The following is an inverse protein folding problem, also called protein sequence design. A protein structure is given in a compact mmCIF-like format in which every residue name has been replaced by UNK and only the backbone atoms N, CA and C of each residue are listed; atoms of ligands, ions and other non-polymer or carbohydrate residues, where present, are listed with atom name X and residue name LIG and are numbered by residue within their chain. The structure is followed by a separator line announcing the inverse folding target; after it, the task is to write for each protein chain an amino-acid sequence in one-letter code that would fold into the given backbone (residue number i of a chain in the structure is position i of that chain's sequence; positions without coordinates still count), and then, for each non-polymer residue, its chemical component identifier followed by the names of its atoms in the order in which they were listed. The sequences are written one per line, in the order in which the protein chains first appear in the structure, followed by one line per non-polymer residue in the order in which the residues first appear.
data_IF_541778928264
#
_entry.id   IF_541778928264
#
_cell.length_a   1.000
_cell.length_b   1.000
_cell.length_c   1.000
_cell.angle_alpha   90.00
_cell.angle_beta   90.00
_cell.angle_gamma   90.00
#
_symmetry.space_group_name_H-M   'P 1'
#
loop_
_entity.id
_entity.type
_entity.pdbx_description
1 polymer ?
#
# COMPACT_ATOMS: atom_id res chain seq x y z
N UNK A 1 -7.28 -6.01 9.21
CA UNK A 1 -8.32 -5.76 9.96
C UNK A 1 -9.35 -6.72 10.82
N UNK A 2 -9.48 -6.80 11.88
CA UNK A 2 -10.31 -7.90 12.33
C UNK A 2 -11.42 -8.07 12.39
N UNK A 3 -12.63 -8.64 11.82
CA UNK A 3 -13.76 -8.64 12.21
C UNK A 3 -14.80 -9.01 13.26
N UNK A 4 -15.48 -8.38 13.22
CA UNK A 4 -16.51 -7.98 14.48
C UNK A 4 -16.57 -9.68 15.04
N UNK A 5 -17.09 -10.78 14.21
CA UNK A 5 -17.53 -11.77 14.62
C UNK A 5 -16.01 -12.48 15.47
N UNK A 6 -15.03 -12.25 15.39
CA UNK A 6 -13.53 -12.96 15.29
C UNK A 6 -13.67 -12.06 17.27
N UNK A 7 -13.71 -10.81 17.14
CA UNK A 7 -13.64 -10.18 18.47
C UNK A 7 -14.64 -11.21 19.48
N UNK A 8 -15.83 -11.35 19.40
CA UNK A 8 -17.10 -11.93 19.95
C UNK A 8 -16.62 -13.26 19.93
N UNK A 9 -16.13 -14.08 18.80
CA UNK A 9 -15.71 -15.32 19.33
C UNK A 9 -14.83 -15.24 20.46
N UNK A 10 -13.36 -14.49 20.52
CA UNK A 10 -12.30 -14.51 21.35
C UNK A 10 -12.95 -14.08 22.66
N UNK A 11 -14.21 -13.39 22.98
CA UNK A 11 -14.90 -13.15 24.13
C UNK A 11 -15.36 -14.56 24.83
N UNK A 12 -16.42 -14.86 23.85
CA UNK A 12 -17.00 -16.37 24.33
C UNK A 12 -15.79 -17.28 24.96
N UNK A 13 -15.02 -17.71 24.00
CA UNK A 13 -13.81 -18.71 24.05
C UNK A 13 -12.99 -18.37 25.45
N UNK A 14 -13.05 -16.84 25.81
CA UNK A 14 -12.47 -16.52 26.96
C UNK A 14 -12.98 -16.85 28.76
N UNK A 15 -14.59 -16.54 27.99
CA UNK A 15 -15.42 -16.57 29.03
C UNK A 15 -15.54 -18.47 29.31
N UNK A 16 -16.12 -19.04 28.45
CA UNK A 16 -15.70 -20.90 28.71
C UNK A 16 -14.73 -21.02 29.05
N UNK A 17 -13.39 -20.63 28.87
CA UNK A 17 -11.88 -20.90 29.33
C UNK A 17 -11.57 -20.60 31.01
N UNK A 18 -12.40 -19.16 31.06
CA UNK A 18 -12.24 -18.88 32.38
C UNK A 18 -13.14 -19.07 33.58
N UNK A 19 -14.32 -19.37 33.20
CA UNK A 19 -15.47 -19.59 33.76
C UNK A 19 -16.35 -18.27 34.21
N UNK A 20 -15.56 -17.19 33.60
CA UNK A 20 -16.27 -15.72 34.23
C UNK A 20 -17.25 -15.20 33.26
N UNK A 21 -18.21 -15.11 33.26
CA UNK A 21 -19.05 -14.31 32.46
C UNK A 21 -18.73 -12.22 32.24
N UNK A 22 -17.85 -12.26 32.99
CA UNK A 22 -17.76 -10.68 32.41
C UNK A 22 -16.63 -10.67 31.27
N UNK A 23 -17.14 -9.68 30.31
CA UNK A 23 -16.06 -9.91 29.42
C UNK A 23 -14.76 -10.03 29.44
N UNK A 24 -14.36 -11.13 28.25
CA UNK A 24 -13.14 -11.27 28.04
C UNK A 24 -12.90 -12.53 28.90
N UNK A 25 -13.74 -12.93 29.51
CA UNK A 25 -12.88 -13.93 30.75
C UNK A 25 -12.65 -12.83 32.03
N UNK A 26 -12.97 -11.80 32.22
CA UNK A 26 -12.75 -10.90 33.36
C UNK A 26 -10.49 -10.64 32.82
N UNK A 27 -10.25 -11.09 31.79
CA UNK A 27 -8.78 -10.33 31.24
C UNK A 27 -8.91 -8.63 30.55
N UNK A 28 -7.92 -8.50 30.74
CA UNK A 28 -7.55 -7.40 30.60
C UNK A 28 -7.02 -7.57 29.24
N UNK A 29 -7.83 -6.81 28.00
CA UNK A 29 -7.56 -6.93 26.15
C UNK A 29 -7.33 -5.32 26.20
N UNK A 30 -5.75 -5.22 25.44
CA UNK A 30 -5.54 -4.44 24.91
C UNK A 30 -5.47 -4.13 22.95
N UNK A 31 -6.33 -3.66 22.34
CA UNK A 31 -6.61 -3.53 21.68
C UNK A 31 -5.48 -2.38 20.57
N UNK A 32 -4.73 -2.66 20.30
CA UNK A 32 -3.51 -1.86 19.37
C UNK A 32 -4.39 -1.92 17.77
N UNK A 33 -4.36 -0.78 16.94
CA UNK A 33 -4.53 -0.20 15.46
C UNK A 33 -4.83 1.23 15.45
N UNK A 34 -4.87 0.96 13.92
CA UNK A 34 -5.10 2.64 13.60
C UNK A 34 -6.34 2.19 13.14
N UNK A 35 -7.61 3.01 13.61
CA UNK A 35 -9.17 2.25 13.13
C UNK A 35 -9.05 3.57 12.13
N UNK A 36 -8.36 4.09 11.76
CA UNK A 36 -8.49 5.29 10.51
C UNK A 36 -7.39 4.39 9.08
N UNK A 37 -6.95 3.00 9.34
CA UNK A 37 -6.36 2.56 8.29
C UNK A 37 -7.24 2.27 7.12
N UNK A 38 -7.82 3.68 7.16
CA UNK A 38 -7.58 4.14 5.66
C UNK A 38 -7.31 5.25 5.47
N UNK A 39 -6.21 5.84 5.71
CA UNK A 39 -5.58 7.03 5.78
C UNK A 39 -5.48 7.76 7.07
N UNK A 40 -4.67 8.08 7.94
CA UNK A 40 -4.47 8.85 8.80
C UNK A 40 -3.54 10.29 7.86
N UNK A 41 -4.53 11.35 7.86
CA UNK A 41 -3.21 12.30 7.27
C UNK A 41 -2.91 13.62 8.19
N UNK A 42 -1.08 12.61 8.65
CA UNK A 42 -0.91 13.95 9.50
C UNK A 42 -0.61 14.85 8.61
N UNK A 43 -1.50 16.53 9.63
CA UNK A 43 -1.35 17.60 8.95
C UNK A 43 0.34 18.22 8.70
N UNK A 44 1.00 17.49 9.74
CA UNK A 44 2.64 18.58 9.80
C UNK A 44 3.49 17.69 8.55
N UNK A 45 3.15 16.62 8.18
CA UNK A 45 4.30 15.76 7.25
C UNK A 45 4.76 16.50 6.51
N UNK A 46 5.68 16.11 5.83
CA UNK A 46 6.38 16.41 4.36
C UNK A 46 5.65 16.23 3.43
N UNK A 47 4.65 15.49 3.13
CA UNK A 47 3.60 15.03 2.07
C UNK A 47 2.78 15.82 2.10
N UNK A 48 2.02 16.15 3.37
CA UNK A 48 1.08 16.95 3.54
C UNK A 48 1.04 18.21 3.04
N UNK A 49 2.39 18.74 3.21
CA UNK A 49 2.66 19.87 2.40
C UNK A 49 3.46 20.68 1.24
N UNK A 50 3.10 18.97 0.61
CA UNK A 50 3.41 19.18 -0.62
C UNK A 50 1.98 19.63 -1.38
N UNK A 51 0.98 18.83 -0.78
CA UNK A 51 -0.30 18.94 -1.58
C UNK A 51 -1.46 19.03 -0.11
N UNK A 52 -1.59 20.47 0.22
CA UNK A 52 -2.72 21.20 1.51
C UNK A 52 -3.81 20.54 0.95
N UNK A 53 -4.40 20.57 -0.42
CA UNK A 53 -5.62 20.15 -0.83
C UNK A 53 -6.09 19.11 -0.65
N UNK A 54 -5.19 17.95 -0.92
CA UNK A 54 -5.55 16.43 -1.32
C UNK A 54 -5.17 15.74 0.62
N UNK A 55 -4.98 16.44 0.69
CA UNK A 55 -4.34 16.30 2.45
C UNK A 55 -5.41 16.87 3.47
N UNK A 56 -6.23 17.85 3.07
CA UNK A 56 -7.66 18.55 3.91
C UNK A 56 -8.55 17.23 2.97
N UNK A 57 -8.82 16.96 1.96
CA UNK A 57 -9.75 15.82 1.63
C UNK A 57 -9.70 14.48 2.10
N UNK A 58 -8.90 13.83 2.28
CA UNK A 58 -8.13 12.60 3.03
C UNK A 58 -8.88 12.87 4.79
N UNK A 59 -8.45 14.38 5.04
CA UNK A 59 -9.08 14.42 6.06
C UNK A 59 -10.68 14.41 6.87
N UNK A 60 -11.33 14.96 5.34
CA UNK A 60 -12.50 15.37 5.20
C UNK A 60 -13.59 13.62 5.09
N UNK A 61 -13.08 13.06 4.57
CA UNK A 61 -13.18 11.31 4.48
C UNK A 61 -12.53 11.11 5.51
N UNK A 62 -12.20 10.79 6.70
CA UNK A 62 -11.95 10.56 7.53
C UNK A 62 -12.85 10.92 8.96
N UNK A 63 -12.75 12.23 9.03
CA UNK A 63 -13.78 12.88 9.85
C UNK A 63 -15.26 12.62 9.27
N UNK A 64 -15.85 11.98 8.24
CA UNK A 64 -17.04 11.88 7.85
C UNK A 64 -17.88 13.37 7.50
N UNK A 65 -17.05 14.07 6.87
CA UNK A 65 -17.62 15.28 6.41
C UNK A 65 -17.40 16.04 5.13
N UNK A 66 -17.04 14.66 4.47
CA UNK A 66 -16.66 14.84 2.66
C UNK A 66 -18.15 14.56 2.27
N UNK A 67 -18.65 14.77 1.10
CA UNK A 67 -19.77 15.01 0.57
C UNK A 67 -19.97 13.83 0.00
N UNK A 68 -20.78 12.70 0.96
CA UNK A 68 -21.56 11.06 -0.25
C UNK A 68 -22.34 11.74 -1.16
N UNK A 69 -21.85 10.78 -2.27
CA UNK A 69 -23.07 10.80 -3.52
C UNK A 69 -23.84 9.01 -2.95
N UNK A 70 -25.09 9.16 -2.94
CA UNK A 70 -25.68 8.31 -2.89
C UNK A 70 -25.43 8.04 -1.20
N UNK A 71 -26.02 6.15 -1.03
CA UNK A 71 -26.12 6.28 0.77
C UNK A 71 -24.75 5.73 1.61
N UNK A 72 -23.60 5.91 0.44
CA UNK A 72 -22.09 5.50 1.27
C UNK A 72 -21.07 5.79 0.57
N UNK A 73 -20.74 6.73 -1.10
CA UNK A 73 -19.62 6.35 -1.50
C UNK A 73 -19.13 8.07 -1.90
N UNK A 74 -18.14 8.33 -1.15
CA UNK A 74 -17.46 9.67 -2.11
C UNK A 74 -17.08 9.08 -3.48
N UNK A 75 -17.19 10.97 -3.80
CA UNK A 75 -16.52 11.07 -5.00
C UNK A 75 -15.24 11.62 -4.99
N UNK A 76 -14.71 10.77 -5.79
CA UNK A 76 -13.08 11.19 -5.75
C UNK A 76 -13.08 12.33 -6.93
N UNK A 77 -11.99 13.35 -6.76
CA UNK A 77 -11.72 14.31 -7.83
C UNK A 77 -11.39 14.05 -9.06
N UNK A 78 -11.68 14.60 -10.30
CA UNK A 78 -11.84 13.99 -11.19
C UNK A 78 -10.30 14.31 -11.76
N UNK A 79 -9.53 14.93 -11.16
CA UNK A 79 -7.82 15.00 -11.51
C UNK A 79 -7.12 13.87 -10.91
N UNK A 80 -7.81 13.10 -9.89
CA UNK A 80 -7.01 11.44 -9.54
C UNK A 80 -7.89 10.22 -9.98
N UNK A 81 -8.60 10.39 -10.83
CA UNK A 81 -9.32 9.49 -11.43
C UNK A 81 -8.83 9.16 -12.84
N UNK A 82 -8.29 7.73 -13.21
CA UNK A 82 -8.49 7.48 -14.49
C UNK A 82 -9.71 6.60 -14.80
N UNK A 83 -9.91 7.47 -16.17
CA UNK A 83 -12.02 6.97 -16.78
C UNK A 83 -11.78 5.45 -17.18
N UNK A 84 -12.42 4.59 -16.72
CA UNK A 84 -12.64 3.63 -17.09
C UNK A 84 -13.30 3.36 -18.36
N UNK A 85 -12.80 2.89 -19.67
CA UNK A 85 -13.40 2.70 -20.87
C UNK A 85 -13.63 1.24 -20.35
N UNK A 86 -12.30 0.04 -21.08
CA UNK A 86 -12.33 -1.36 -20.78
C UNK A 86 -11.15 -1.91 -19.88
N UNK A 87 -11.18 -2.64 -19.52
CA UNK A 87 -9.97 -3.56 -18.47
C UNK A 87 -8.54 -3.22 -19.11
N UNK A 88 -8.66 -3.35 -20.42
CA UNK A 88 -7.13 -3.59 -21.21
C UNK A 88 -6.80 -2.07 -21.24
N UNK A 89 -8.10 -1.37 -21.91
CA UNK A 89 -6.92 0.46 -22.40
C UNK A 89 -6.99 1.35 -20.83
N UNK A 90 -8.14 0.83 -19.93
CA UNK A 90 -8.16 1.16 -18.63
C UNK A 90 -6.69 1.29 -17.75
N UNK A 91 -5.99 -0.39 -17.52
CA UNK A 91 -4.94 -0.48 -16.94
C UNK A 91 -3.79 0.28 -17.29
N UNK A 92 -3.83 0.34 -19.06
CA UNK A 92 -2.76 0.48 -19.87
C UNK A 92 -2.97 1.97 -19.94
N UNK A 93 -3.51 2.49 -19.39
CA UNK A 93 -3.60 4.13 -19.26
C UNK A 93 -2.94 4.15 -18.00
N UNK A 94 -3.24 3.41 -16.91
CA UNK A 94 -2.92 3.70 -15.49
C UNK A 94 -1.48 3.64 -15.16
N UNK A 95 -0.97 2.82 -16.19
CA UNK A 95 0.34 2.68 -15.99
C UNK A 95 0.84 3.69 -16.65
N UNK A 96 0.48 3.98 -18.06
CA UNK A 96 0.85 5.33 -18.57
C UNK A 96 1.39 6.60 -18.12
N UNK A 97 0.18 7.18 -17.11
CA UNK A 97 -0.68 8.04 -16.72
C UNK A 97 0.80 8.19 -15.30
N UNK A 98 1.19 6.75 -14.31
CA UNK A 98 1.91 6.33 -13.38
C UNK A 98 3.37 6.55 -13.60
N UNK A 99 3.67 5.41 -14.73
CA UNK A 99 4.76 5.37 -15.40
C UNK A 99 5.21 5.68 -16.53
N UNK A 100 5.23 7.41 -17.05
CA UNK A 100 5.48 7.75 -18.58
C UNK A 100 6.65 7.61 -18.65
N UNK A 101 7.09 7.05 -20.37
CA UNK A 101 7.74 6.44 -21.00
C UNK A 101 8.88 5.52 -20.31
N UNK A 102 7.96 4.31 -19.75
CA UNK A 102 9.02 3.45 -19.09
C UNK A 102 10.09 2.85 -19.59
N UNK A 103 10.03 2.77 -20.87
CA UNK A 103 11.26 1.57 -21.52
C UNK A 103 12.19 2.78 -21.86
N UNK A 104 12.11 3.80 -21.48
CA UNK A 104 13.21 5.15 -21.43
C UNK A 104 13.65 5.14 -20.12
N UNK A 105 13.02 5.71 -18.94
CA UNK A 105 13.06 5.87 -17.75
C UNK A 105 13.02 4.99 -16.65
N UNK A 106 12.75 3.95 -17.32
CA UNK A 106 12.51 2.05 -16.32
C UNK A 106 14.37 1.87 -15.72
N UNK A 107 15.15 2.43 -16.28
CA UNK A 107 16.48 2.27 -16.08
C UNK A 107 17.25 3.10 -14.79
N UNK A 108 16.34 4.21 -14.57
CA UNK A 108 16.40 5.24 -13.85
C UNK A 108 16.15 4.66 -12.49
N UNK A 109 16.79 4.52 -11.42
CA UNK A 109 16.84 3.98 -9.58
C UNK A 109 15.47 4.66 -9.08
N UNK A 110 15.61 5.81 -9.50
CA UNK A 110 15.22 7.04 -8.81
C UNK A 110 13.59 7.25 -9.77
N UNK A 111 13.72 7.36 -10.69
CA UNK A 111 12.39 7.02 -11.73
C UNK A 111 11.36 6.18 -10.75
N UNK A 112 11.92 4.63 -10.73
CA UNK A 112 11.28 4.00 -10.49
C UNK A 112 10.83 3.93 -9.52
N UNK A 113 11.87 4.06 -7.92
CA UNK A 113 11.34 3.65 -6.69
C UNK A 113 10.44 5.51 -5.98
N UNK A 114 10.27 6.26 -6.76
CA UNK A 114 9.24 7.19 -6.34
C UNK A 114 7.94 6.76 -6.85
N UNK A 115 7.51 5.73 -7.74
CA UNK A 115 6.06 5.67 -8.30
C UNK A 115 5.66 3.75 -7.32
N UNK A 116 4.72 3.71 -7.42
CA UNK A 116 4.03 2.53 -7.24
C UNK A 116 2.53 2.58 -7.61
N UNK A 117 2.10 1.47 -8.05
CA UNK A 117 0.71 0.88 -8.33
C UNK A 117 0.00 0.00 -6.79
N UNK A 118 -0.68 0.61 -6.50
CA UNK A 118 -1.31 -0.12 -5.49
C UNK A 118 -2.97 -1.25 -5.62
N UNK A 119 -2.70 -2.06 -4.97
CA UNK A 119 -4.24 -2.50 -5.74
C UNK A 119 -4.28 -3.61 -4.66
N UNK A 120 -6.53 -3.66 -4.43
CA UNK A 120 -6.73 -4.57 -3.16
C UNK A 120 -6.63 -5.99 -3.27
N UNK A 121 -6.69 -6.23 -4.57
CA UNK A 121 -6.43 -7.82 -4.51
C UNK A 121 -4.93 -8.21 -5.19
N UNK A 122 -4.34 -9.18 -4.80
CA UNK A 122 -3.42 -9.82 -5.29
C UNK A 122 -3.64 -10.13 -7.17
N UNK A 123 -4.78 -10.75 -7.55
CA UNK A 123 -5.00 -11.06 -8.95
C UNK A 123 -4.60 -10.30 -9.79
N UNK A 124 -5.03 -8.80 -9.37
CA UNK A 124 -5.11 -7.13 -10.57
C UNK A 124 -3.46 -7.00 -10.60
N UNK A 125 -2.79 -7.32 -9.03
CA UNK A 125 -1.35 -7.01 -8.58
C UNK A 125 -0.54 -7.82 -10.01
N UNK A 126 -0.93 -9.20 -10.05
CA UNK A 126 -0.09 -9.89 -11.11
C UNK A 126 -0.11 -9.46 -12.22
N UNK A 127 -1.83 -9.00 -13.21
CA UNK A 127 -2.04 -8.34 -14.03
C UNK A 127 -1.39 -7.35 -14.54
N UNK A 128 -1.26 -6.53 -13.31
CA UNK A 128 -0.24 -5.44 -13.19
C UNK A 128 1.27 -5.27 -13.84
N UNK A 129 1.57 -6.63 -13.26
CA UNK A 129 3.28 -7.00 -12.68
C UNK A 129 3.57 -7.37 -14.57
N UNK A 130 2.86 -8.37 -14.76
CA UNK A 130 2.78 -8.84 -16.07
C UNK A 130 2.81 -7.90 -17.10
N UNK A 131 1.90 -6.79 -17.29
CA UNK A 131 2.23 -5.33 -18.42
C UNK A 131 2.93 -4.80 -18.24
N UNK A 132 3.54 -4.67 -16.73
CA UNK A 132 4.71 -3.90 -16.73
C UNK A 132 6.08 -4.53 -16.82
N UNK A 133 6.21 -5.77 -16.62
CA UNK A 133 7.44 -6.44 -17.31
C UNK A 133 7.63 -6.24 -18.95
N UNK A 134 6.10 -6.86 -19.38
CA UNK A 134 6.29 -6.45 -21.08
C UNK A 134 6.71 -5.31 -21.43
N UNK A 135 6.52 -4.07 -20.61
CA UNK A 135 6.82 -3.14 -21.57
C UNK A 135 8.72 -2.62 -20.29
N UNK A 136 8.93 -3.47 -19.83
CA UNK A 136 10.58 -3.03 -19.36
C UNK A 136 11.46 -3.89 -20.60
N UNK A 137 12.36 -2.90 -20.68
CA UNK A 137 13.68 -3.37 -21.66
C UNK A 137 14.18 -4.97 -21.05
N UNK A 138 14.06 -5.73 -21.77
CA UNK A 138 14.52 -7.36 -21.36
C UNK A 138 14.04 -8.35 -20.67
N UNK A 139 15.00 -9.41 -20.33
CA UNK A 139 14.10 -10.33 -19.56
C UNK A 139 13.77 -10.19 -18.41
N UNK A 140 12.49 -11.38 -18.09
CA UNK A 140 11.86 -11.38 -16.99
C UNK A 140 12.88 -12.05 -15.92
N UNK A 141 13.68 -10.89 -15.03
CA UNK A 141 14.89 -11.36 -14.18
C UNK A 141 14.58 -10.62 -12.98
N UNK A 142 15.26 -10.42 -11.95
CA UNK A 142 15.80 -9.77 -10.78
C UNK A 142 17.18 -9.31 -11.40
N UNK A 143 17.66 -7.85 -12.14
CA UNK A 143 18.33 -7.22 -12.91
C UNK A 143 19.04 -6.42 -11.58
N UNK A 144 20.42 -6.31 -11.76
CA UNK A 144 21.02 -4.74 -11.79
C UNK A 144 20.07 -3.67 -11.89
N UNK A 145 19.84 -2.99 -11.00
CA UNK A 145 19.38 -1.80 -11.15
C UNK A 145 17.62 -2.18 -10.69
N UNK A 146 16.92 -2.84 -10.46
CA UNK A 146 15.95 -3.48 -10.29
C UNK A 146 15.52 -2.95 -8.98
N UNK A 147 14.62 -2.08 -8.15
CA UNK A 147 13.92 -1.85 -7.52
C UNK A 147 13.20 -3.20 -6.70
N UNK A 148 13.58 -3.27 -5.55
CA UNK A 148 12.77 -4.57 -4.50
C UNK A 148 12.65 -3.81 -3.27
N UNK A 149 11.77 -4.24 -2.73
CA UNK A 149 10.95 -3.62 -1.41
C UNK A 149 11.43 -5.25 0.05
N UNK A 150 11.77 -4.45 0.47
CA UNK A 150 11.76 -5.15 2.04
C UNK A 150 10.71 -5.44 2.50
N UNK A 151 10.41 -7.42 2.86
CA UNK A 151 8.79 -7.12 3.27
C UNK A 151 9.43 -8.09 4.53
N UNK A 152 10.83 -7.37 5.77
CA UNK A 152 10.78 -7.85 6.63
C UNK A 152 11.75 -7.36 7.23
N UNK A 153 11.86 -6.70 8.99
CA UNK A 153 13.00 -5.86 9.43
C UNK A 153 14.37 -6.62 9.49
N UNK A 154 15.20 -5.76 8.65
CA UNK A 154 16.51 -6.54 8.87
C UNK A 154 17.44 -5.60 9.63
N UNK A 155 17.63 -4.34 10.06
CA UNK A 155 18.17 -3.50 10.70
C UNK A 155 17.65 -2.09 10.88
N UNK A 156 16.08 -1.83 11.76
CA UNK A 156 15.36 -0.78 12.17
C UNK A 156 16.24 0.46 12.31
N UNK A 157 17.55 0.47 13.16
CA UNK A 157 18.54 1.25 13.56
C UNK A 157 18.82 2.49 12.08
N UNK A 158 18.99 1.28 11.16
CA UNK A 158 19.71 1.93 9.90
C UNK A 158 18.42 2.24 8.95
N UNK A 159 17.48 2.19 9.90
CA UNK A 159 16.24 2.39 8.72
C UNK A 159 16.04 1.00 7.56
N UNK A 160 16.48 0.37 7.54
CA UNK A 160 16.49 -1.43 6.80
C UNK A 160 14.78 -2.06 7.74
N UNK A 161 13.80 -1.38 7.37
CA UNK A 161 12.53 -2.15 7.84
C UNK A 161 11.51 -2.59 6.48
N UNK A 162 10.45 -3.04 6.64
CA UNK A 162 9.80 -3.95 5.95
C UNK A 162 9.10 -2.46 5.39
N UNK A 163 8.94 -2.66 4.28
CA UNK A 163 8.72 -1.30 2.83
C UNK A 163 9.68 -0.33 2.37
N UNK A 164 11.13 -1.06 3.14
CA UNK A 164 11.74 -0.20 2.36
C UNK A 164 12.18 -0.31 0.85
N UNK A 165 12.06 0.50 0.37
CA UNK A 165 12.94 0.27 -0.94
C UNK A 165 14.31 0.43 -1.39
N UNK A 166 14.92 -0.98 -2.16
CA UNK A 166 16.17 -0.74 -2.09
C UNK A 166 16.62 -0.78 -3.63
N UNK A 167 17.67 -0.68 -4.42
CA UNK A 167 18.04 -1.50 -5.66
C UNK A 167 19.08 -2.28 -5.50
N UNK A 168 19.12 -3.01 -6.49
CA UNK A 168 19.87 -4.37 -6.79
C UNK A 168 21.31 -3.74 -7.10
N UNK A 169 22.65 -3.74 -6.22
CA UNK A 169 23.65 -3.89 -7.35
C UNK A 169 24.33 -4.91 -7.91
N UNK A 170 24.32 -5.86 -6.98
CA UNK A 170 25.03 -7.06 -7.54
C UNK A 170 24.27 -8.17 -6.61
N UNK A 171 24.36 -9.59 -8.01
CA UNK A 171 24.63 -11.07 -7.43
C UNK A 171 25.58 -11.60 -6.89
N UNK A 172 25.28 -12.40 -5.93
CA UNK A 172 26.38 -13.52 -5.48
C UNK A 172 25.82 -14.75 -5.29
N UNK A 173 26.32 -15.78 -4.84
CA UNK A 173 25.99 -17.27 -4.86
C UNK A 173 25.33 -17.14 -3.36
N UNK A 174 24.24 -17.31 -3.56
CA UNK A 174 22.86 -16.81 -2.51
C UNK A 174 23.28 -15.39 -1.38
N UNK A 175 23.54 -14.07 -2.49
CA UNK A 175 23.30 -13.22 -1.58
C UNK A 175 23.11 -11.76 -2.48
N UNK A 176 22.14 -10.87 -2.50
CA UNK A 176 21.87 -9.50 -3.28
C UNK A 176 22.67 -8.93 -2.89
N UNK A 177 23.92 -7.53 -3.20
CA UNK A 177 23.44 -6.68 -2.67
C UNK A 177 22.80 -5.44 -3.16
N UNK A 178 22.15 -4.73 -2.44
CA UNK A 178 21.36 -3.96 -2.70
C UNK A 178 21.69 -2.79 -1.33
N UNK A 179 21.25 -1.35 -2.13
CA UNK A 179 21.28 -0.17 -1.46
C UNK A 179 20.75 0.65 -1.50
N UNK A 180 20.37 1.55 -0.62
CA UNK A 180 19.08 2.79 -0.72
C UNK A 180 19.21 3.65 -1.72
#
# INVERSE_FOLDING_TARGET
MTKRQAVEALDRSLQDITGVLSPFGGKVIVLGGDFTQVLPVVRRDMRAQSDPWFSDFLLRIGDGTEESIGQDYVRLPDEIVVPYIDPKHSVSKLINDIFPSLGQNGISPSYISTRAILSTKNEYVDELNEKLIDRFPGEEQLKINCPVILLRNLDPFNGLCNGTRLIIRAFQENAILMQK
#
